data_IF_784292330024
#
_entry.id   IF_784292330024
#
_cell.length_a   1.000
_cell.length_b   1.000
_cell.length_c   1.000
_cell.angle_alpha   90.00
_cell.angle_beta   90.00
_cell.angle_gamma   90.00
#
_symmetry.space_group_name_H-M   'P 1'
#
loop_
_entity.id
_entity.type
_entity.pdbx_description
1 polymer ?
#
# COMPACT_ATOMS: atom_id res chain seq x y z
N UNK A 1 -15.00 16.30 -46.78
CA UNK A 1 -15.86 16.80 -45.39
C UNK A 1 -15.70 15.47 -44.24
N UNK A 2 -14.46 15.11 -43.82
CA UNK A 2 -14.63 14.12 -42.71
C UNK A 2 -13.92 14.90 -41.20
N UNK A 3 -14.03 15.80 -41.07
CA UNK A 3 -13.64 16.11 -39.58
C UNK A 3 -14.80 16.10 -38.54
N UNK A 4 -15.25 16.07 -38.89
CA UNK A 4 -17.07 16.16 -38.00
C UNK A 4 -16.94 14.86 -36.97
N UNK A 5 -16.54 13.71 -37.45
CA UNK A 5 -17.05 12.56 -36.31
C UNK A 5 -16.32 12.23 -35.67
N UNK A 6 -14.94 12.77 -35.47
CA UNK A 6 -13.99 12.10 -34.42
C UNK A 6 -14.28 13.43 -33.62
N UNK A 7 -14.61 14.22 -33.57
CA UNK A 7 -14.46 15.54 -32.66
C UNK A 7 -16.09 15.44 -31.94
N UNK A 8 -16.62 14.85 -32.71
CA UNK A 8 -18.25 14.75 -31.76
C UNK A 8 -18.06 13.32 -31.35
N UNK A 9 -17.31 12.61 -31.52
CA UNK A 9 -16.74 11.36 -30.69
C UNK A 9 -15.78 11.60 -29.19
N UNK A 10 -15.28 12.54 -29.60
CA UNK A 10 -14.40 12.85 -28.80
C UNK A 10 -14.95 13.77 -27.85
N UNK A 11 -16.38 14.94 -27.95
CA UNK A 11 -17.03 15.05 -27.16
C UNK A 11 -18.22 14.64 -26.57
N UNK A 12 -18.96 13.36 -27.26
CA UNK A 12 -19.13 12.58 -26.60
C UNK A 12 -18.55 11.88 -25.16
N UNK A 13 -17.59 10.98 -25.61
CA UNK A 13 -16.86 10.85 -24.39
C UNK A 13 -16.41 11.05 -23.59
N UNK A 14 -16.41 12.86 -23.34
CA UNK A 14 -15.85 14.37 -22.37
C UNK A 14 -17.48 14.19 -21.44
N UNK A 15 -17.96 14.70 -22.40
CA UNK A 15 -19.29 15.89 -21.60
C UNK A 15 -20.76 14.09 -22.23
N UNK A 16 -20.58 13.31 -22.08
CA UNK A 16 -21.73 12.66 -22.38
C UNK A 16 -22.64 12.75 -23.15
N UNK A 17 -23.62 12.33 -23.76
CA UNK A 17 -25.04 12.64 -24.34
C UNK A 17 -25.53 13.62 -24.00
N UNK A 18 -25.30 14.97 -24.43
CA UNK A 18 -26.18 16.07 -24.03
C UNK A 18 -27.51 16.07 -24.17
N UNK A 19 -27.83 16.43 -22.85
CA UNK A 19 -29.95 16.36 -22.64
C UNK A 19 -30.74 17.02 -23.45
N UNK A 20 -30.13 17.16 -24.73
CA UNK A 20 -30.73 18.27 -25.75
C UNK A 20 -31.66 17.40 -26.96
N UNK A 21 -31.80 15.83 -26.88
CA UNK A 21 -32.89 15.16 -27.45
C UNK A 21 -33.56 14.23 -27.10
N UNK A 22 -35.02 15.21 -26.70
CA UNK A 22 -35.74 15.06 -26.16
C UNK A 22 -36.53 14.35 -27.44
N UNK A 23 -36.00 12.94 -28.24
CA UNK A 23 -36.71 11.92 -28.48
C UNK A 23 -37.42 11.38 -28.09
N UNK A 24 -38.63 10.91 -27.80
CA UNK A 24 -39.81 9.77 -27.65
C UNK A 24 -39.11 8.71 -27.83
N UNK A 25 -38.95 7.65 -27.10
CA UNK A 25 -39.08 6.25 -27.18
C UNK A 25 -38.13 5.01 -27.16
N UNK A 26 -36.56 5.38 -26.55
CA UNK A 26 -35.51 4.97 -26.08
C UNK A 26 -35.10 4.30 -24.82
N UNK A 27 -35.75 3.38 -23.99
CA UNK A 27 -35.23 3.29 -22.59
C UNK A 27 -33.80 2.92 -22.46
N UNK A 28 -32.98 3.72 -23.17
CA UNK A 28 -31.81 3.85 -22.55
C UNK A 28 -31.80 4.52 -21.70
N UNK A 29 -31.00 4.76 -20.35
CA UNK A 29 -30.89 5.67 -19.27
C UNK A 29 -29.27 6.32 -19.85
N UNK A 30 -29.42 7.90 -20.13
CA UNK A 30 -27.95 8.82 -20.63
C UNK A 30 -27.29 8.47 -19.79
N UNK A 31 -26.13 8.12 -20.49
CA UNK A 31 -24.84 7.36 -20.31
C UNK A 31 -23.78 8.52 -19.94
N UNK A 32 -23.48 9.17 -18.32
CA UNK A 32 -22.61 10.01 -18.14
C UNK A 32 -21.49 9.80 -18.59
N UNK A 33 -21.00 11.18 -19.59
CA UNK A 33 -19.47 11.34 -20.07
C UNK A 33 -18.92 10.35 -19.00
N UNK A 34 -17.24 10.66 -19.41
CA UNK A 34 -16.42 10.39 -18.49
C UNK A 34 -15.75 11.35 -17.21
N UNK A 35 -16.72 12.97 -17.24
CA UNK A 35 -16.50 13.51 -16.54
C UNK A 35 -17.14 13.23 -15.53
N UNK A 36 -18.57 12.55 -15.65
CA UNK A 36 -19.88 12.36 -14.53
C UNK A 36 -19.12 11.12 -14.16
N UNK A 37 -18.87 10.15 -15.08
CA UNK A 37 -18.19 8.84 -14.05
C UNK A 37 -16.74 8.96 -13.01
N UNK A 38 -16.31 10.28 -13.37
CA UNK A 38 -15.09 11.12 -12.42
C UNK A 38 -15.31 11.64 -11.57
N UNK A 39 -16.39 12.26 -11.78
CA UNK A 39 -17.25 13.04 -10.32
C UNK A 39 -18.20 11.86 -9.69
N UNK A 40 -18.64 10.78 -10.05
CA UNK A 40 -19.21 9.87 -9.20
C UNK A 40 -18.30 9.35 -8.73
N UNK A 41 -16.98 8.75 -9.55
CA UNK A 41 -15.69 8.22 -8.81
C UNK A 41 -15.02 9.02 -7.34
N UNK A 42 -15.29 10.16 -7.50
CA UNK A 42 -14.97 11.20 -6.30
C UNK A 42 -15.77 11.49 -5.52
N UNK A 43 -16.87 11.01 -5.83
CA UNK A 43 -17.71 11.02 -4.65
C UNK A 43 -18.01 9.37 -3.71
N UNK A 44 -17.92 8.70 -4.31
CA UNK A 44 -17.83 7.08 -3.69
C UNK A 44 -16.28 7.07 -3.15
N UNK A 45 -15.24 7.56 -3.54
CA UNK A 45 -14.24 7.85 -2.84
C UNK A 45 -14.32 9.05 -2.03
N UNK A 46 -15.16 9.86 -1.26
CA UNK A 46 -15.35 10.38 -0.28
C UNK A 46 -16.49 9.76 0.59
N UNK A 47 -17.23 9.13 -0.33
CA UNK A 47 -18.29 8.41 0.60
C UNK A 47 -17.55 7.17 1.50
N UNK A 48 -16.52 6.65 0.86
CA UNK A 48 -15.77 5.66 1.07
C UNK A 48 -15.42 6.26 2.33
N UNK A 49 -14.52 7.40 2.08
CA UNK A 49 -13.37 7.97 3.31
C UNK A 49 -14.38 8.78 4.35
N UNK A 50 -15.36 8.89 4.47
CA UNK A 50 -16.48 9.55 5.49
C UNK A 50 -16.99 8.43 6.37
N UNK A 51 -17.04 7.09 5.59
CA UNK A 51 -18.11 5.69 6.23
C UNK A 51 -16.40 5.28 7.64
N UNK A 52 -15.67 5.36 6.94
CA UNK A 52 -14.14 4.59 7.58
C UNK A 52 -13.33 5.81 8.53
N UNK A 53 -13.46 6.65 8.66
CA UNK A 53 -12.73 8.00 9.40
C UNK A 53 -11.46 8.00 8.81
N UNK A 54 -11.34 7.46 7.35
CA UNK A 54 -10.15 7.34 7.05
C UNK A 54 -9.40 9.05 6.75
N UNK A 55 -10.33 9.55 6.43
CA UNK A 55 -9.67 11.38 6.44
C UNK A 55 -9.21 11.99 8.04
N UNK A 56 -9.22 11.50 9.29
CA UNK A 56 -8.95 11.61 10.37
C UNK A 56 -7.58 11.39 10.33
N UNK A 57 -7.49 10.06 10.12
CA UNK A 57 -6.24 8.79 10.37
C UNK A 57 -5.54 9.27 9.19
N UNK A 58 -5.65 10.04 8.00
CA UNK A 58 -4.75 10.27 6.86
C UNK A 58 -4.21 11.90 6.97
N UNK A 59 -5.08 12.18 8.39
CA UNK A 59 -4.43 13.95 8.60
C UNK A 59 -3.64 13.51 9.31
N UNK A 60 -3.73 12.82 10.74
CA UNK A 60 -3.13 12.28 11.73
C UNK A 60 -1.54 12.02 11.24
N UNK A 61 -1.68 11.03 10.25
CA UNK A 61 -0.48 10.21 9.40
C UNK A 61 0.25 11.47 8.78
N UNK A 62 -0.17 12.47 8.36
CA UNK A 62 0.14 13.69 7.58
C UNK A 62 1.12 14.69 8.58
N UNK A 63 0.42 14.65 9.84
CA UNK A 63 0.89 15.92 10.85
C UNK A 63 1.91 14.72 11.83
N UNK A 64 1.85 13.81 11.84
CA UNK A 64 3.37 12.76 12.40
C UNK A 64 4.03 12.38 11.40
N UNK A 65 3.71 12.77 10.47
CA UNK A 65 5.37 12.36 9.37
C UNK A 65 5.85 14.14 9.42
N UNK A 66 5.15 15.09 9.52
CA UNK A 66 5.50 16.35 9.45
C UNK A 66 6.74 16.40 10.84
N UNK A 67 5.77 16.04 11.92
CA UNK A 67 6.63 16.02 12.71
C UNK A 67 7.98 15.61 13.33
N UNK A 68 8.29 14.28 12.73
CA UNK A 68 9.11 13.34 12.28
C UNK A 68 10.47 13.82 11.08
N UNK A 69 9.43 14.69 10.08
CA UNK A 69 10.85 15.75 8.98
C UNK A 69 11.42 16.77 10.28
N UNK A 70 10.66 17.53 11.08
CA UNK A 70 10.89 18.55 11.31
C UNK A 70 11.77 18.25 12.54
N UNK A 71 11.66 17.33 13.30
CA UNK A 71 12.46 16.62 14.49
C UNK A 71 13.81 16.58 13.96
N UNK A 72 13.99 15.91 12.40
CA UNK A 72 14.99 15.17 11.80
C UNK A 72 15.74 16.70 11.53
N UNK A 73 15.16 17.21 10.94
CA UNK A 73 15.70 18.73 9.91
C UNK A 73 16.56 19.60 11.73
N UNK A 74 15.46 19.74 12.72
CA UNK A 74 16.38 20.46 13.96
C UNK A 74 17.37 19.87 14.00
N UNK A 75 17.49 18.18 14.38
CA UNK A 75 18.56 17.42 14.63
C UNK A 75 19.74 17.71 13.99
N UNK A 76 19.24 17.36 13.04
CA UNK A 76 20.53 17.59 12.26
C UNK A 76 21.30 18.89 11.99
N UNK A 77 20.45 20.34 12.06
CA UNK A 77 21.08 21.65 12.44
C UNK A 77 21.74 21.30 13.78
N UNK A 78 21.32 20.87 15.17
CA UNK A 78 21.83 20.63 16.59
C UNK A 78 23.15 20.10 15.80
N UNK A 79 23.57 18.87 15.73
CA UNK A 79 23.87 17.99 15.38
C UNK A 79 25.43 18.75 14.70
N UNK A 80 25.26 19.83 14.03
CA UNK A 80 26.23 19.96 13.03
C UNK A 80 26.11 21.37 13.70
N UNK A 81 25.31 21.92 14.32
CA UNK A 81 26.13 23.31 15.57
C UNK A 81 27.12 22.81 17.08
N UNK A 82 26.42 21.63 17.15
CA UNK A 82 27.91 20.76 18.37
C UNK A 82 29.21 20.77 18.08
N UNK A 83 28.71 19.74 16.12
CA UNK A 83 29.99 19.72 15.84
C UNK A 83 31.38 20.59 15.63
N UNK A 84 30.53 22.44 14.97
CA UNK A 84 31.54 23.23 15.02
C UNK A 84 31.75 23.81 16.16
N UNK A 85 30.91 23.74 17.27
CA UNK A 85 30.92 24.18 18.36
C UNK A 85 32.21 23.12 19.18
N UNK A 86 32.16 22.60 18.82
CA UNK A 86 33.08 21.20 19.17
C UNK A 86 34.62 21.71 18.87
N UNK A 87 34.62 21.89 17.19
CA UNK A 87 35.94 22.15 16.34
C UNK A 87 36.17 23.68 16.92
N UNK A 88 35.51 24.14 16.89
CA UNK A 88 36.15 26.08 17.82
C UNK A 88 37.08 25.60 18.65
N UNK A 89 36.80 25.02 20.01
CA UNK A 89 36.96 24.64 21.03
C UNK A 89 37.87 24.23 21.14
N UNK A 90 38.31 23.44 20.24
CA UNK A 90 39.21 22.41 20.20
C UNK A 90 40.88 22.63 19.92
N UNK A 91 41.87 22.02 20.58
CA UNK A 91 43.21 22.49 19.98
C UNK A 91 43.66 22.22 18.91
N UNK A 92 44.57 23.09 18.29
CA UNK A 92 45.03 22.83 16.98
C UNK A 92 45.45 21.61 16.60
N UNK A 93 45.97 20.59 17.09
CA UNK A 93 45.91 19.44 17.34
C UNK A 93 44.94 18.21 16.66
N UNK A 94 43.58 18.47 17.80
CA UNK A 94 42.32 18.16 17.78
C UNK A 94 42.06 18.51 16.49
N UNK A 95 41.89 19.98 16.07
CA UNK A 95 40.97 20.11 14.95
C UNK A 95 41.77 19.84 13.85
N UNK A 96 42.73 18.95 13.61
CA UNK A 96 43.09 18.45 12.68
C UNK A 96 42.93 16.84 12.69
N UNK A 97 42.44 16.47 13.56
CA UNK A 97 41.54 15.18 13.46
C UNK A 97 40.35 15.10 13.39
N UNK A 98 39.84 15.92 14.02
CA UNK A 98 38.41 16.64 13.67
C UNK A 98 38.11 17.12 12.29
N UNK A 99 38.71 17.73 11.63
CA UNK A 99 38.62 17.82 9.86
C UNK A 99 38.26 16.94 9.14
N UNK A 100 38.38 15.96 8.82
CA UNK A 100 37.90 14.46 8.04
C UNK A 100 36.39 14.27 8.48
N UNK A 101 36.21 13.79 9.84
CA UNK A 101 34.68 13.34 10.48
C UNK A 101 34.11 14.55 10.47
N UNK A 102 34.46 16.10 10.56
CA UNK A 102 33.37 17.18 10.00
C UNK A 102 32.81 17.10 8.82
N UNK A 103 33.93 17.08 7.79
CA UNK A 103 33.40 17.12 6.72
C UNK A 103 32.59 15.84 6.43
N UNK A 104 32.74 14.86 6.61
CA UNK A 104 31.91 13.67 6.48
C UNK A 104 30.06 13.71 7.16
N UNK A 105 30.39 14.26 8.10
CA UNK A 105 29.31 14.86 8.73
C UNK A 105 28.51 15.79 7.93
N UNK A 106 29.44 16.99 7.29
CA UNK A 106 28.40 17.89 6.49
C UNK A 106 27.82 17.57 5.69
N UNK A 107 28.92 16.26 4.51
CA UNK A 107 28.20 15.76 3.72
C UNK A 107 27.07 14.83 3.43
N UNK A 108 26.76 14.19 4.93
CA UNK A 108 26.12 13.44 4.88
C UNK A 108 24.60 14.51 5.54
N UNK A 109 24.65 15.14 6.37
CA UNK A 109 23.81 16.31 6.53
C UNK A 109 22.99 16.64 5.22
N UNK A 110 24.02 17.46 4.20
CA UNK A 110 23.39 18.10 3.13
C UNK A 110 22.86 17.31 2.28
N UNK A 111 23.01 15.82 1.97
CA UNK A 111 22.52 14.84 1.14
C UNK A 111 21.43 14.45 1.62
N UNK A 112 20.99 14.37 3.28
CA UNK A 112 20.14 14.29 4.02
C UNK A 112 18.95 15.41 3.93
N UNK A 113 19.29 16.54 4.06
CA UNK A 113 18.70 17.63 3.82
C UNK A 113 17.87 17.36 2.93
N UNK A 114 18.46 17.31 1.71
CA UNK A 114 18.25 17.15 -0.17
C UNK A 114 16.80 16.30 -0.22
N UNK A 115 17.42 15.13 0.58
CA UNK A 115 16.30 14.04 0.79
C UNK A 115 15.08 14.43 0.89
N UNK A 116 15.16 14.98 2.39
CA UNK A 116 14.06 15.69 3.00
C UNK A 116 13.35 16.57 2.31
N UNK A 117 14.09 17.51 1.36
CA UNK A 117 13.15 18.47 0.50
C UNK A 117 12.45 18.01 -0.83
N UNK A 118 13.19 16.75 -1.73
CA UNK A 118 12.58 15.83 -2.04
C UNK A 118 11.59 15.09 -1.86
N UNK A 119 11.09 15.29 -0.81
CA UNK A 119 10.22 14.32 -0.34
C UNK A 119 8.84 14.41 -1.15
N UNK A 120 7.99 13.29 -1.45
CA UNK A 120 6.75 13.38 -1.69
C UNK A 120 6.08 14.30 -1.39
N UNK A 121 4.79 14.96 -2.02
CA UNK A 121 3.35 15.12 -1.31
C UNK A 121 2.51 14.55 -0.38
N UNK A 122 2.66 13.30 -1.20
CA UNK A 122 1.32 12.11 -0.62
C UNK A 122 2.10 11.76 1.17
N UNK A 123 1.45 11.43 1.85
CA UNK A 123 1.84 11.06 3.24
C UNK A 123 2.35 9.54 3.62
N UNK A 124 1.79 9.01 2.34
CA UNK A 124 2.23 7.17 2.04
C UNK A 124 3.15 7.32 1.13
N UNK A 125 3.58 7.84 0.41
CA UNK A 125 4.73 7.84 -0.63
C UNK A 125 6.11 8.65 1.04
N UNK A 126 5.78 9.42 1.38
CA UNK A 126 6.96 10.55 2.65
C UNK A 126 7.53 8.85 3.50
N UNK A 127 6.47 8.56 3.97
CA UNK A 127 6.55 7.15 4.64
C UNK A 127 7.48 5.92 3.86
N UNK A 128 7.31 5.74 2.75
CA UNK A 128 8.05 4.52 1.98
C UNK A 128 9.36 5.47 2.05
N UNK A 129 9.50 6.38 1.47
CA UNK A 129 10.94 6.86 1.69
C UNK A 129 11.45 7.04 2.30
N UNK A 130 10.99 7.35 3.90
CA UNK A 130 11.48 7.67 5.17
C UNK A 130 11.97 5.97 5.55
N UNK A 131 11.20 5.26 4.98
CA UNK A 131 11.80 3.79 5.84
C UNK A 131 12.99 3.32 5.29
N UNK A 132 13.54 3.97 4.04
CA UNK A 132 15.06 3.80 3.34
C UNK A 132 16.22 5.14 3.92
N UNK A 133 15.63 6.04 4.98
CA UNK A 133 15.85 6.89 4.62
C UNK A 133 17.29 6.87 6.15
N UNK A 134 18.36 7.15 5.81
CA UNK A 134 19.27 7.38 7.29
C UNK A 134 19.29 8.60 8.18
N UNK A 135 18.45 8.26 9.13
CA UNK A 135 18.28 9.24 10.09
C UNK A 135 19.54 9.37 11.24
N UNK A 136 19.68 11.07 11.15
CA UNK A 136 20.88 11.90 11.81
C UNK A 136 20.42 11.66 13.43
N UNK A 137 19.20 12.02 13.34
CA UNK A 137 18.69 12.17 14.85
C UNK A 137 17.92 11.11 15.47
N UNK A 138 18.33 10.63 15.96
CA UNK A 138 17.75 9.67 17.14
C UNK A 138 16.29 9.49 17.57
N UNK A 139 15.96 10.37 17.58
CA UNK A 139 14.59 11.10 18.26
C UNK A 139 13.54 11.01 17.00
N UNK A 140 14.15 11.90 15.81
CA UNK A 140 12.94 11.51 14.63
C UNK A 140 13.49 9.89 14.50
N UNK A 141 14.49 9.01 14.34
CA UNK A 141 14.28 7.72 14.23
C UNK A 141 13.41 6.89 14.82
N UNK A 142 13.25 6.94 16.43
CA UNK A 142 12.07 7.30 17.48
C UNK A 142 11.00 7.19 17.27
N UNK A 143 10.87 8.10 16.57
CA UNK A 143 9.28 8.42 16.37
C UNK A 143 9.09 8.31 14.99
N UNK A 144 10.10 7.87 14.33
CA UNK A 144 9.54 7.29 12.39
C UNK A 144 8.94 5.36 13.31
N UNK A 145 10.18 5.08 13.78
CA UNK A 145 9.75 3.44 14.57
C UNK A 145 8.41 3.78 14.96
N UNK A 146 7.73 4.06 15.72
CA UNK A 146 6.87 4.30 16.78
C UNK A 146 5.51 4.40 15.71
N UNK A 147 5.94 5.23 14.60
CA UNK A 147 4.83 5.50 13.46
C UNK A 147 4.22 4.13 12.73
N UNK A 148 5.38 3.38 12.66
CA UNK A 148 5.77 2.32 11.96
C UNK A 148 4.72 0.76 12.24
N UNK A 149 5.12 1.29 14.22
CA UNK A 149 4.58 0.16 14.77
C UNK A 149 2.80 0.27 14.80
N UNK A 150 2.57 1.35 14.95
CA UNK A 150 1.55 1.58 14.80
C UNK A 150 0.31 1.73 14.31
N UNK A 151 0.89 1.74 13.25
CA UNK A 151 0.23 1.88 11.51
C UNK A 151 0.33 0.43 11.35
N UNK A 152 1.27 -0.69 12.00
CA UNK A 152 1.08 -2.05 11.72
C UNK A 152 0.17 -2.67 12.74
N UNK A 153 0.01 -2.04 13.82
CA UNK A 153 -0.99 -2.80 14.86
C UNK A 153 -2.28 -2.57 13.99
N UNK A 154 -2.74 -1.44 13.58
CA UNK A 154 -3.58 -0.84 13.11
C UNK A 154 -4.16 -1.54 12.17
N UNK A 155 -3.07 -1.74 11.11
CA UNK A 155 -3.25 -2.21 9.84
C UNK A 155 -3.82 -4.17 10.59
N UNK A 156 -3.37 -4.79 11.33
CA UNK A 156 -3.57 -6.11 12.01
C UNK A 156 -4.90 -6.00 12.71
N UNK A 157 -5.35 -5.25 13.55
CA UNK A 157 -6.16 -5.17 14.21
C UNK A 157 -7.77 -5.03 12.74
N UNK A 158 -7.36 -3.93 11.99
CA UNK A 158 -8.51 -4.11 10.93
C UNK A 158 -8.83 -5.07 10.20
N UNK A 159 -7.63 -6.18 9.62
CA UNK A 159 -7.25 -7.68 9.09
C UNK A 159 -7.99 -8.31 10.12
N UNK A 160 -7.89 -8.30 11.52
CA UNK A 160 -8.42 -9.67 11.97
C UNK A 160 -9.81 -9.15 12.61
N UNK A 161 -10.71 -7.87 12.57
CA UNK A 161 -12.02 -7.32 12.37
C UNK A 161 -12.72 -8.06 11.17
N UNK A 162 -12.34 -7.52 10.18
CA UNK A 162 -11.82 -7.88 8.45
C UNK A 162 -12.47 -9.66 8.69
N UNK A 163 -11.62 -10.25 9.09
CA UNK A 163 -11.51 -11.97 9.25
C UNK A 163 -12.72 -12.39 10.25
N UNK A 164 -12.75 -11.80 11.16
CA UNK A 164 -13.79 -12.52 12.15
C UNK A 164 -15.49 -12.33 11.83
N UNK A 165 -15.09 -11.12 10.81
CA UNK A 165 -16.56 -10.50 10.24
C UNK A 165 -16.51 -11.80 8.72
N UNK A 166 -15.80 -12.39 8.35
CA UNK A 166 -16.02 -13.08 7.19
C UNK A 166 -16.03 -14.39 7.71
N UNK A 167 -15.54 -14.92 9.03
CA UNK A 167 -15.83 -16.05 9.53
C UNK A 167 -17.53 -16.47 9.71
N UNK A 168 -17.75 -15.12 10.59
CA UNK A 168 -19.22 -14.99 10.88
C UNK A 168 -20.04 -15.50 9.86
N UNK A 169 -20.04 -14.88 8.47
CA UNK A 169 -20.30 -14.51 7.90
C UNK A 169 -20.54 -15.97 6.97
N UNK A 170 -19.19 -16.46 7.33
CA UNK A 170 -19.39 -17.83 6.46
C UNK A 170 -20.68 -18.89 6.64
N UNK A 171 -21.26 -19.47 5.38
CA UNK A 171 -21.86 -20.48 5.75
C UNK A 171 -21.29 -22.03 6.10
N UNK A 172 -22.62 -23.14 6.50
CA UNK A 172 -21.63 -24.16 6.36
C UNK A 172 -21.22 -24.81 5.03
N UNK A 173 -21.78 -24.07 4.20
CA UNK A 173 -22.24 -24.73 2.61
C UNK A 173 -20.60 -23.72 2.25
N UNK A 174 -20.42 -22.82 2.68
CA UNK A 174 -19.05 -22.26 2.27
C UNK A 174 -17.72 -23.07 2.68
N UNK A 175 -17.63 -23.39 3.75
CA UNK A 175 -16.51 -23.98 4.06
C UNK A 175 -16.62 -25.51 3.57
N UNK A 176 -17.46 -25.70 3.27
CA UNK A 176 -17.92 -27.11 2.73
C UNK A 176 -16.66 -27.25 0.87
N UNK A 177 -17.27 -25.95 0.32
CA UNK A 177 -16.65 -25.92 -0.83
C UNK A 177 -15.57 -25.60 -0.89
N UNK A 178 -15.05 -24.45 0.38
CA UNK A 178 -13.28 -24.30 0.76
C UNK A 178 -12.64 -25.92 0.67
N UNK A 179 -13.32 -26.47 1.81
CA UNK A 179 -12.47 -27.97 2.20
C UNK A 179 -12.31 -29.28 0.59
N UNK A 180 -13.46 -29.20 0.15
CA UNK A 180 -13.33 -29.48 -1.47
C UNK A 180 -12.42 -29.16 -2.64
N UNK A 181 -12.12 -27.50 -2.44
CA UNK A 181 -10.76 -26.68 -3.31
C UNK A 181 -10.00 -27.26 -2.82
N UNK A 182 -9.44 -27.22 -1.72
CA UNK A 182 -8.20 -27.75 -0.93
C UNK A 182 -7.95 -29.46 -1.41
N UNK A 183 -8.90 -30.41 -1.32
CA UNK A 183 -8.42 -31.23 -1.72
C UNK A 183 -8.20 -31.69 -3.15
N UNK A 184 -8.61 -30.78 -3.93
CA UNK A 184 -8.80 -30.82 -4.87
C UNK A 184 -6.93 -30.29 -5.35
N UNK A 185 -6.46 -29.15 -5.25
CA UNK A 185 -5.31 -28.39 -4.83
C UNK A 185 -3.96 -29.87 -4.46
N UNK A 186 -4.60 -30.29 -3.38
CA UNK A 186 -3.85 -31.41 -2.83
C UNK A 186 -3.53 -32.62 -3.58
N UNK A 187 -4.67 -32.87 -4.41
CA UNK A 187 -4.73 -34.07 -5.37
C UNK A 187 -3.89 -33.89 -6.68
N UNK A 188 -4.02 -32.88 -7.28
CA UNK A 188 -3.44 -32.40 -8.46
C UNK A 188 -1.40 -32.42 -8.29
N UNK A 189 -1.11 -31.76 -6.74
CA UNK A 189 0.32 -31.35 -6.23
C UNK A 189 0.97 -32.84 -5.79
N UNK A 190 0.03 -33.78 -5.79
CA UNK A 190 0.59 -35.37 -5.49
C UNK A 190 0.42 -36.05 -7.34
N UNK A 191 -0.30 -35.92 -7.86
CA UNK A 191 -0.25 -36.52 -9.09
C UNK A 191 1.14 -35.73 -9.83
N UNK A 192 0.95 -34.33 -9.97
CA UNK A 192 2.44 -33.79 -10.38
C UNK A 192 3.51 -34.14 -9.58
N UNK A 193 4.02 -34.59 -8.53
CA UNK A 193 4.95 -35.17 -7.15
C UNK A 193 4.83 -36.87 -7.95
N UNK A 194 3.98 -37.65 -8.46
CA UNK A 194 4.47 -38.44 -8.91
C UNK A 194 4.48 -38.71 -10.32
N UNK A 195 4.83 -37.59 -10.95
CA UNK A 195 5.11 -37.65 -12.53
C UNK A 195 3.70 -38.21 -12.88
N UNK A 196 3.03 -37.62 -12.89
CA UNK A 196 1.34 -37.66 -13.44
C UNK A 196 1.34 -36.65 -14.15
N UNK A 197 0.36 -36.62 -15.34
CA UNK A 197 -0.02 -34.81 -15.77
C UNK A 197 -1.47 -34.81 -14.75
N UNK A 198 -1.44 -33.94 -13.84
CA UNK A 198 -2.70 -33.48 -13.06
C UNK A 198 -3.74 -32.71 -13.99
N UNK A 199 -5.16 -33.23 -13.76
CA UNK A 199 -6.41 -33.13 -14.67
C UNK A 199 -6.83 -31.49 -13.86
N UNK A 200 -6.15 -30.46 -14.43
CA UNK A 200 -5.93 -28.79 -13.93
C UNK A 200 -7.52 -28.48 -14.69
N UNK A 201 -7.85 -28.64 -15.52
CA UNK A 201 -8.80 -28.37 -16.81
C UNK A 201 -10.32 -28.39 -16.03
N UNK A 202 -10.19 -29.67 -15.79
CA UNK A 202 -11.48 -30.45 -14.74
C UNK A 202 -11.32 -29.79 -13.34
N UNK A 203 -10.75 -29.28 -12.37
CA UNK A 203 -10.37 -28.35 -11.02
C UNK A 203 -10.71 -27.01 -12.04
N UNK A 204 -10.61 -26.26 -12.90
CA UNK A 204 -10.77 -25.18 -13.25
C UNK A 204 -12.23 -25.25 -13.59
N UNK A 205 -13.06 -25.93 -14.47
CA UNK A 205 -14.18 -25.82 -14.49
C UNK A 205 -15.34 -26.05 -12.99
N UNK A 206 -14.76 -26.99 -12.03
CA UNK A 206 -15.17 -27.20 -10.77
C UNK A 206 -15.15 -26.34 -9.81
N UNK A 207 -14.07 -25.52 -9.90
CA UNK A 207 -13.67 -24.36 -8.73
C UNK A 207 -13.18 -23.28 -9.11
N UNK A 208 -12.95 -23.13 -10.66
CA UNK A 208 -12.30 -21.83 -11.39
C UNK A 208 -13.32 -19.97 -11.07
N UNK A 209 -14.58 -20.57 -10.27
CA UNK A 209 -15.54 -19.24 -9.63
C UNK A 209 -14.93 -18.71 -8.26
N UNK A 210 -14.10 -19.69 -7.28
CA UNK A 210 -13.29 -18.91 -6.58
C UNK A 210 -12.22 -18.47 -6.97
N UNK A 211 -12.11 -18.26 -8.00
CA UNK A 211 -10.83 -17.46 -8.92
C UNK A 211 -10.92 -16.05 -9.14
N UNK A 212 -11.88 -15.93 -9.60
CA UNK A 212 -12.97 -14.46 -10.21
C UNK A 212 -12.45 -13.24 -9.41
N UNK A 213 -11.28 -12.45 -10.29
CA UNK A 213 -11.77 -12.24 -11.73
C UNK A 213 -10.13 -12.75 -11.78
N UNK A 214 -9.63 -12.99 -11.15
CA UNK A 214 -7.85 -13.82 -11.36
C UNK A 214 -7.69 -14.73 -11.32
N UNK A 215 -8.16 -15.65 -12.55
CA UNK A 215 -8.13 -17.00 -12.88
C UNK A 215 -6.59 -17.68 -13.06
N UNK A 216 -6.11 -18.24 -12.74
CA UNK A 216 -4.80 -19.56 -12.53
C UNK A 216 -5.01 -19.49 -14.31
N UNK A 217 -3.73 -19.47 -14.96
CA UNK A 217 -3.74 -20.31 -16.20
C UNK A 217 -3.50 -21.42 -16.36
N UNK A 218 -2.44 -21.98 -15.71
CA UNK A 218 -1.82 -23.32 -15.20
C UNK A 218 -1.82 -23.86 -14.26
N UNK A 219 -1.63 -24.61 -13.17
CA UNK A 219 -0.98 -25.49 -11.73
C UNK A 219 0.20 -25.04 -11.76
N UNK A 220 1.08 -24.53 -12.39
CA UNK A 220 2.29 -23.82 -12.07
C UNK A 220 1.53 -22.68 -11.46
N UNK A 221 1.20 -21.62 -12.26
CA UNK A 221 0.39 -20.18 -11.91
C UNK A 221 -0.17 -20.13 -10.59
N UNK A 222 -1.19 -21.58 -10.52
CA UNK A 222 -2.13 -21.52 -9.44
C UNK A 222 -0.76 -21.72 -7.94
N UNK A 223 0.06 -22.72 -8.45
CA UNK A 223 1.21 -22.69 -6.67
C UNK A 223 1.72 -21.73 -7.02
N UNK A 224 2.48 -20.77 -7.76
CA UNK A 224 3.28 -19.58 -7.68
C UNK A 224 2.38 -18.64 -7.16
N UNK A 225 1.14 -18.32 -7.27
CA UNK A 225 0.05 -17.39 -6.21
C UNK A 225 -0.38 -17.75 -5.35
N UNK A 226 -0.52 -19.46 -4.81
CA UNK A 226 -0.81 -20.06 -3.40
C UNK A 226 0.54 -19.39 -2.91
N UNK A 227 2.37 -19.45 -3.42
CA UNK A 227 3.32 -18.96 -2.78
C UNK A 227 3.56 -17.98 -2.10
N UNK A 228 3.01 -16.97 -3.85
CA UNK A 228 3.00 -15.70 -2.64
C UNK A 228 1.74 -15.70 -1.44
N UNK A 229 1.25 -15.31 -1.53
CA UNK A 229 -0.14 -15.74 -0.55
C UNK A 229 0.45 -15.88 0.47
N UNK A 230 1.12 -17.28 0.71
CA UNK A 230 1.58 -17.98 1.80
C UNK A 230 2.80 -16.93 2.76
N UNK A 231 3.75 -16.30 1.38
CA UNK A 231 4.40 -15.84 2.00
C UNK A 231 4.33 -14.21 2.70
N UNK A 232 3.44 -13.47 1.77
CA UNK A 232 2.84 -12.32 2.16
C UNK A 232 1.80 -12.93 4.06
N UNK A 233 1.58 -13.86 3.95
CA UNK A 233 0.75 -14.24 5.22
C UNK A 233 1.95 -14.29 6.71
N UNK A 234 3.01 -15.02 5.93
CA UNK A 234 4.07 -14.88 6.90
C UNK A 234 4.62 -14.14 7.37
N UNK A 235 5.06 -13.06 6.39
CA UNK A 235 5.51 -11.65 6.70
C UNK A 235 4.76 -11.23 7.73
N UNK A 236 3.12 -11.06 7.32
CA UNK A 236 2.27 -10.41 8.38
C UNK A 236 2.53 -11.23 10.00
N UNK A 237 2.68 -12.53 10.14
CA UNK A 237 2.19 -13.28 11.09
C UNK A 237 3.77 -13.13 12.16
N UNK A 238 4.83 -13.06 11.24
CA UNK A 238 6.09 -12.25 11.98
C UNK A 238 5.88 -11.26 12.34
N UNK A 239 5.14 -9.64 11.75
CA UNK A 239 4.59 -8.80 11.93
C UNK A 239 3.55 -8.75 13.25
N UNK A 240 2.74 -10.20 13.95
CA UNK A 240 1.88 -10.01 14.51
C UNK A 240 2.47 -10.19 16.27
N UNK A 241 2.10 -9.57 17.14
CA UNK A 241 2.62 -9.99 18.64
C UNK A 241 2.28 -11.14 19.02
N UNK A 242 3.56 -11.94 19.78
CA UNK A 242 2.86 -12.79 20.48
C UNK A 242 2.00 -13.32 21.25
N UNK A 243 1.08 -12.35 22.37
CA UNK A 243 0.16 -12.31 22.46
C UNK A 243 -1.34 -12.53 21.59
N UNK A 244 -1.52 -12.08 20.44
CA UNK A 244 -2.20 -12.42 19.41
C UNK A 244 -1.89 -13.87 18.87
N UNK A 245 -0.88 -14.37 18.49
CA UNK A 245 -0.18 -15.64 18.55
C UNK A 245 -0.98 -17.11 19.71
N UNK A 246 -1.11 -16.43 21.29
CA UNK A 246 -1.50 -17.48 21.80
C UNK A 246 -3.43 -17.22 21.91
N UNK A 247 -3.56 -16.29 21.16
CA UNK A 247 -5.55 -16.14 21.15
C UNK A 247 -6.06 -17.13 20.04
N UNK A 248 -5.17 -17.50 19.63
CA UNK A 248 -6.23 -18.73 18.29
C UNK A 248 -5.91 -20.05 19.21
#
# INVERSE_FOLDING_TARGET
>A
ESGDVNDALRNLFQNGLQEGARGEGTGIRPVGGLNDLRKRLEEHKRFLLERYNLDSVVDDLSRTVKDIIEAERKGIKRRLSDAWDHLNNAADFEREELADPMEILQQRAGENLSRLDSLPESPSGTVRELRSYDFIDPQARQKFQDLIDDLSKQMTQNFFQGMKDAMENLSSEDMESLQNLVEGINQMLRDRAAGEDPDFDGFMEAYGHHFDPDRPTSLDDLVNRLSQNMSAMHSMLESMSDEMRQEL
#
